data_IF_340256474242
#
_entry.id   IF_340256474242
#
_cell.length_a   1.000
_cell.length_b   1.000
_cell.length_c   1.000
_cell.angle_alpha   90.00
_cell.angle_beta   90.00
_cell.angle_gamma   90.00
#
_symmetry.space_group_name_H-M   'P 1'
#
loop_
_entity.id
_entity.type
_entity.pdbx_description
1 polymer ?
#
# COMPACT_ATOMS: atom_id res chain seq x y z
N UNK A 1 -6.87 12.11 -17.33
CA UNK A 1 -5.63 12.36 -16.78
C UNK A 1 -4.96 11.44 -16.05
N UNK A 2 -5.01 9.97 -15.49
CA UNK A 2 -4.17 9.34 -14.97
C UNK A 2 -3.26 8.65 -16.29
N UNK A 3 -4.02 8.65 -17.53
CA UNK A 3 -3.09 8.01 -18.77
C UNK A 3 -1.55 9.02 -18.84
N UNK A 4 -2.18 10.40 -18.97
CA UNK A 4 -0.91 11.92 -19.11
C UNK A 4 0.19 11.49 -17.42
N UNK A 5 -0.44 11.18 -16.50
CA UNK A 5 0.38 11.15 -15.18
C UNK A 5 1.42 9.82 -15.51
N UNK A 6 0.49 8.95 -15.49
CA UNK A 6 1.60 7.55 -15.68
C UNK A 6 2.91 7.75 -17.48
N UNK A 7 2.13 8.83 -18.27
CA UNK A 7 3.54 9.26 -19.47
C UNK A 7 4.69 9.86 -18.46
N UNK A 8 4.07 9.99 -17.13
CA UNK A 8 5.15 11.10 -16.99
C UNK A 8 5.82 10.37 -15.81
N UNK A 9 5.72 9.17 -15.57
CA UNK A 9 6.60 8.05 -14.59
C UNK A 9 7.71 7.90 -15.09
N UNK A 10 8.69 8.36 -13.78
CA UNK A 10 10.42 7.72 -14.27
C UNK A 10 10.57 6.71 -13.13
N UNK A 11 10.66 5.67 -14.07
CA UNK A 11 11.84 4.72 -12.57
C UNK A 11 12.74 4.91 -12.29
N UNK A 12 12.93 4.42 -11.05
CA UNK A 12 13.44 5.12 -9.65
C UNK A 12 12.98 6.35 -8.97
N UNK A 13 11.90 7.38 -9.54
CA UNK A 13 11.95 8.70 -9.37
C UNK A 13 10.47 8.58 -8.53
N UNK A 14 10.10 9.09 -7.02
CA UNK A 14 8.82 9.22 -6.72
C UNK A 14 7.82 9.49 -7.14
N UNK A 15 7.02 8.70 -6.66
CA UNK A 15 5.52 8.77 -7.59
C UNK A 15 4.11 8.57 -6.26
N UNK A 16 3.26 9.11 -5.76
CA UNK A 16 2.29 8.69 -4.82
C UNK A 16 1.04 8.22 -5.75
N UNK A 17 0.62 7.31 -5.86
CA UNK A 17 -0.95 6.32 -5.98
C UNK A 17 -1.74 5.85 -5.05
N UNK A 18 -2.87 6.54 -5.79
CA UNK A 18 -4.08 6.49 -4.59
C UNK A 18 -5.14 5.07 -5.47
N UNK A 19 -5.44 3.89 -4.65
CA UNK A 19 -5.85 3.07 -4.55
C UNK A 19 -7.28 2.62 -4.36
N UNK A 20 -8.57 1.99 -5.14
CA UNK A 20 -9.50 1.31 -4.20
C UNK A 20 -9.60 -0.05 -4.36
N UNK A 21 -9.63 -0.49 -3.03
CA UNK A 21 -10.11 -2.14 -2.62
C UNK A 21 -10.81 -2.26 -2.12
N UNK A 22 -11.93 -3.13 -2.38
CA UNK A 22 -13.10 -3.93 -1.35
C UNK A 22 -12.78 -4.10 0.23
N UNK A 23 -11.24 -4.99 -0.15
CA UNK A 23 -10.78 -5.68 1.04
C UNK A 23 -9.99 -4.43 2.55
N UNK A 24 -9.53 -3.76 1.30
CA UNK A 24 -8.64 -2.93 2.17
C UNK A 24 -9.29 -0.99 2.69
N UNK A 25 -10.42 -0.62 1.60
CA UNK A 25 -10.84 0.30 1.29
C UNK A 25 -9.73 1.09 0.27
N UNK A 26 -9.84 2.79 0.52
CA UNK A 26 -9.28 3.59 -0.25
C UNK A 26 -7.94 3.69 0.51
N UNK A 27 -6.34 3.49 -0.36
CA UNK A 27 -4.98 3.54 0.33
C UNK A 27 -4.48 4.11 -0.83
N UNK A 28 -3.34 4.64 -0.03
CA UNK A 28 -2.48 5.32 -0.90
C UNK A 28 -0.83 4.57 -0.65
N UNK A 29 -0.27 4.87 -2.29
CA UNK A 29 1.31 4.09 -1.92
C UNK A 29 2.59 5.35 -2.24
N UNK A 30 3.40 5.55 -1.53
CA UNK A 30 3.83 6.42 -2.24
C UNK A 30 5.53 5.89 -1.61
N UNK A 31 6.20 6.24 -2.93
CA UNK A 31 7.73 5.57 -3.03
C UNK A 31 8.33 5.54 -4.86
N UNK A 32 9.27 4.82 -4.80
CA UNK A 32 9.50 4.94 -6.07
C UNK A 32 9.00 4.37 -7.20
N UNK A 33 8.77 4.40 -8.29
CA UNK A 33 8.41 3.72 -9.45
C UNK A 33 9.44 3.13 -9.80
N UNK A 34 9.17 1.68 -9.66
CA UNK A 34 9.83 0.48 -10.51
C UNK A 34 9.44 -0.19 -11.86
N UNK A 35 9.80 -1.09 -12.32
CA UNK A 35 9.86 -1.54 -13.70
C UNK A 35 9.62 -2.76 -12.79
N UNK A 36 8.55 -3.73 -13.18
CA UNK A 36 8.69 -5.03 -12.96
C UNK A 36 9.26 -5.94 -13.72
N UNK A 37 10.28 -6.59 -13.28
CA UNK A 37 10.75 -8.17 -14.19
C UNK A 37 9.90 -9.03 -14.71
N UNK A 38 9.00 -9.24 -14.13
CA UNK A 38 8.05 -10.39 -14.74
C UNK A 38 7.53 -10.13 -16.16
N UNK A 39 7.05 -8.85 -16.31
CA UNK A 39 6.09 -8.40 -17.16
C UNK A 39 6.39 -6.46 -17.49
N UNK A 40 7.43 -5.98 -17.56
CA UNK A 40 7.87 -4.88 -18.22
C UNK A 40 7.14 -3.29 -17.24
N UNK A 41 5.82 -4.19 -16.79
CA UNK A 41 4.88 -3.10 -16.18
C UNK A 41 4.99 -1.86 -15.27
N UNK A 42 4.56 -0.84 -14.78
CA UNK A 42 5.21 -0.20 -13.75
C UNK A 42 4.76 -0.22 -12.26
N UNK A 43 5.21 -0.59 -11.34
CA UNK A 43 4.97 -0.68 -10.10
C UNK A 43 5.31 0.41 -8.73
N UNK A 44 4.25 0.52 -8.24
CA UNK A 44 4.87 1.37 -6.92
C UNK A 44 4.43 1.03 -5.71
N UNK A 45 5.58 0.39 -4.88
CA UNK A 45 5.07 -0.77 -3.24
C UNK A 45 5.13 -2.03 -3.40
N UNK A 46 5.35 -2.41 -4.95
CA UNK A 46 4.59 -3.85 -5.22
C UNK A 46 3.32 -3.86 -5.66
N UNK A 47 3.02 -2.40 -5.97
CA UNK A 47 1.52 -2.59 -6.55
C UNK A 47 1.38 -2.11 -8.20
N UNK A 48 0.40 -3.00 -8.86
CA UNK A 48 0.66 -2.50 -10.17
C UNK A 48 0.07 -0.93 -10.38
N UNK A 49 0.69 -0.41 -11.53
CA UNK A 49 -0.06 0.98 -11.96
C UNK A 49 -0.56 0.61 -13.26
N UNK A 50 0.20 -0.19 -14.33
CA UNK A 50 -0.33 -0.73 -15.25
C UNK A 50 -0.97 -1.84 -15.53
N UNK A 51 -1.95 -2.71 -16.48
CA UNK A 51 -2.84 -3.75 -16.89
C UNK A 51 -1.50 -4.49 -17.64
N UNK A 52 0.41 -4.37 -17.50
CA UNK A 52 0.78 -4.93 -18.94
C UNK A 52 0.72 -5.57 -20.36
N UNK A 53 0.79 -4.21 -20.42
CA UNK A 53 0.10 -4.28 -22.11
C UNK A 53 1.11 -3.54 -22.69
N UNK A 54 0.87 -3.41 -24.41
CA UNK A 54 1.88 -3.07 -25.09
C UNK A 54 1.25 -1.21 -25.09
N UNK A 55 0.34 -0.99 -24.48
CA UNK A 55 -0.05 0.15 -24.18
C UNK A 55 -0.23 0.71 -22.58
N UNK A 56 0.26 1.66 -22.71
CA UNK A 56 0.38 2.43 -20.84
C UNK A 56 -1.14 2.93 -20.66
N UNK A 57 -2.04 1.50 -19.87
CA UNK A 57 -3.78 1.35 -19.35
C UNK A 57 -3.55 1.14 -17.71
N UNK A 58 -3.65 2.12 -16.93
CA UNK A 58 -4.01 2.05 -15.75
C UNK A 58 -4.96 1.04 -15.33
N UNK A 59 -4.23 0.49 -13.84
CA UNK A 59 -5.10 -0.19 -13.59
C UNK A 59 -6.32 0.12 -12.93
N UNK A 60 -7.57 -0.92 -12.71
CA UNK A 60 -8.74 -0.60 -13.02
C UNK A 60 -9.20 0.27 -11.39
N UNK A 61 -8.65 -0.08 -10.49
CA UNK A 61 -8.26 0.21 -9.12
C UNK A 61 -7.75 1.33 -8.91
N UNK A 62 -7.14 1.88 -9.63
CA UNK A 62 -6.18 3.34 -9.62
C UNK A 62 -7.05 4.55 -9.57
N UNK A 63 -7.41 5.79 -8.86
CA UNK A 63 -7.94 6.47 -8.49
C UNK A 63 -7.08 7.62 -8.98
N UNK A 64 -6.13 7.61 -8.38
CA UNK A 64 -5.19 8.81 -8.54
C UNK A 64 -4.02 8.90 -8.21
N UNK A 65 -2.87 9.51 -9.44
CA UNK A 65 -1.32 9.06 -9.67
C UNK A 65 -0.90 10.71 -9.88
N UNK A 66 0.38 10.76 -8.98
CA UNK A 66 0.93 12.44 -9.16
C UNK A 66 2.70 11.97 -9.00
N UNK A 67 2.97 11.89 -10.51
CA UNK A 67 4.23 11.95 -10.66
C UNK A 67 5.35 12.79 -10.28
N UNK A 68 6.62 11.98 -9.88
CA UNK A 68 7.57 13.41 -8.81
C UNK A 68 6.83 14.15 -7.65
N UNK A 69 6.72 12.96 -7.37
CA UNK A 69 6.02 13.63 -5.58
C UNK A 69 7.28 14.07 -4.90
N UNK A 70 7.57 13.84 -3.62
CA UNK A 70 8.35 14.65 -2.66
C UNK A 70 8.86 13.10 -2.34
N UNK A 71 10.37 13.18 -1.56
CA UNK A 71 10.26 11.68 -1.22
C UNK A 71 9.55 11.61 0.02
N UNK A 72 9.91 10.26 0.34
CA UNK A 72 9.15 9.70 1.41
C UNK A 72 9.82 9.86 3.02
N UNK A 73 8.81 10.70 3.73
CA UNK A 73 9.61 11.13 4.90
C UNK A 73 10.73 10.30 5.83
N UNK A 74 11.00 10.53 6.55
CA UNK A 74 12.28 9.20 8.10
C UNK A 74 10.95 9.33 8.29
N UNK A 75 11.29 7.22 8.17
CA UNK A 75 10.07 6.69 9.38
C UNK A 75 10.65 6.66 10.79
N UNK A 76 9.39 7.40 11.62
CA UNK A 76 9.41 7.40 12.85
C UNK A 76 10.09 6.08 13.75
N UNK A 77 10.35 5.98 15.01
CA UNK A 77 10.89 4.71 15.74
C UNK A 77 9.80 4.89 16.54
N UNK A 78 10.12 3.90 17.35
CA UNK A 78 9.04 3.06 18.57
C UNK A 78 8.00 1.88 17.61
N UNK A 79 8.07 1.35 16.61
CA UNK A 79 7.70 0.19 15.87
C UNK A 79 6.90 -0.86 16.98
N UNK A 80 7.48 -1.33 17.86
CA UNK A 80 7.01 -1.87 18.61
C UNK A 80 5.85 -1.71 19.68
N UNK A 81 5.98 -0.66 20.04
CA UNK A 81 4.81 0.38 20.84
C UNK A 81 3.64 0.56 19.89
N UNK A 82 3.73 1.28 18.52
CA UNK A 82 2.39 1.29 17.33
C UNK A 82 2.16 -0.25 17.53
N UNK A 83 3.07 -1.09 17.21
CA UNK A 83 1.77 -2.13 16.90
C UNK A 83 1.11 -3.08 18.20
N UNK A 84 1.31 -2.55 19.14
CA UNK A 84 0.93 -3.66 20.26
C UNK A 84 -0.77 -2.88 20.51
N UNK A 85 -0.32 -1.67 20.15
CA UNK A 85 -1.62 -0.15 20.39
C UNK A 85 -2.74 -0.13 19.01
N UNK A 86 -1.90 -1.09 18.17
CA UNK A 86 -2.79 -1.14 16.52
C UNK A 86 -4.45 -1.93 16.91
N UNK A 87 -5.14 -1.34 16.24
CA UNK A 87 -6.44 -2.21 16.53
C UNK A 87 -6.90 -2.47 14.73
N UNK A 88 -8.32 -2.74 14.54
CA UNK A 88 -8.88 -2.65 13.45
C UNK A 88 -9.72 -1.47 12.90
N UNK A 89 -9.37 -0.53 11.82
CA UNK A 89 -9.72 0.38 11.78
C UNK A 89 -8.94 1.30 12.06
N UNK A 90 -7.80 1.22 12.47
CA UNK A 90 -6.83 2.50 13.16
C UNK A 90 -6.16 3.23 11.82
N UNK A 91 -6.80 4.47 11.21
CA UNK A 91 -5.80 4.82 10.07
C UNK A 91 -4.31 5.36 10.47
N UNK A 92 -3.73 4.69 9.50
CA UNK A 92 -1.73 4.44 9.40
C UNK A 92 -1.18 4.73 8.50
N UNK A 93 0.00 4.83 8.64
CA UNK A 93 1.19 5.18 7.91
C UNK A 93 1.77 4.03 8.07
N UNK A 94 2.27 2.90 7.36
CA UNK A 94 3.35 1.50 7.45
C UNK A 94 4.48 2.10 6.57
N UNK A 95 5.28 2.07 6.95
CA UNK A 95 6.74 2.57 6.10
C UNK A 95 7.55 1.25 6.39
N UNK A 96 7.78 0.86 5.00
CA UNK A 96 8.63 -0.50 4.07
C UNK A 96 9.62 -0.33 3.76
N UNK A 97 10.71 -1.21 3.42
CA UNK A 97 11.66 -1.14 3.00
C UNK A 97 12.27 -2.84 2.29
N UNK A 98 11.94 -2.87 0.83
CA UNK A 98 12.11 -3.82 -0.28
C UNK A 98 13.09 -3.58 -0.97
N UNK A 99 14.04 -4.71 -0.81
CA UNK A 99 15.16 -4.87 -2.34
C UNK A 99 14.42 -4.62 -3.43
N UNK A 100 13.54 -5.03 -3.63
CA UNK A 100 12.95 -4.55 -5.42
C UNK A 100 12.28 -3.30 -5.12
N UNK A 101 11.54 -3.13 -3.89
CA UNK A 101 11.03 -1.42 -4.09
C UNK A 101 11.66 -0.48 -3.55
N UNK A 102 12.73 -0.53 -3.00
CA UNK A 102 13.20 0.75 -1.97
C UNK A 102 12.45 0.99 -0.54
N UNK A 103 12.66 2.08 -0.44
CA UNK A 103 11.77 2.75 1.09
C UNK A 103 10.41 3.23 0.10
N UNK A 104 9.26 2.89 1.00
CA UNK A 104 7.78 3.80 0.25
C UNK A 104 6.72 3.72 1.30
N UNK A 105 5.55 4.20 1.52
CA UNK A 105 4.58 3.55 2.44
C UNK A 105 3.62 3.57 1.73
N UNK A 106 2.52 3.44 2.99
CA UNK A 106 1.39 2.54 2.69
C UNK A 106 0.48 3.50 3.46
N UNK A 107 -0.49 4.17 3.41
CA UNK A 107 -1.12 4.99 3.86
C UNK A 107 -2.57 4.35 3.63
N UNK A 108 -3.32 4.28 4.76
CA UNK A 108 -4.88 3.68 4.68
C UNK A 108 -5.25 3.37 6.22
N UNK A 109 -6.21 2.20 6.15
CA UNK A 109 -6.71 1.86 7.58
C UNK A 109 -6.14 0.15 7.69
N UNK A 110 -5.96 0.01 9.11
CA UNK A 110 -5.65 -1.40 9.41
C UNK A 110 -6.90 -2.29 9.49
N UNK A 111 -6.58 -3.54 8.73
CA UNK A 111 -7.79 -4.18 8.26
C UNK A 111 -7.18 -5.52 8.81
N UNK A 112 -8.33 -6.01 9.72
CA UNK A 112 -8.09 -7.29 10.48
C UNK A 112 -8.59 -8.40 9.20
N UNK A 113 -7.36 -9.52 9.03
CA UNK A 113 -7.92 -10.75 8.28
C UNK A 113 -7.50 -11.52 9.43
N UNK A 114 -8.40 -12.03 10.30
CA UNK A 114 -8.02 -13.39 10.87
C UNK A 114 -7.76 -14.98 10.17
N UNK A 115 -7.84 -14.77 8.78
CA UNK A 115 -7.50 -16.12 7.83
C UNK A 115 -6.42 -15.69 7.99
N UNK A 116 -5.33 -14.58 7.60
CA UNK A 116 -3.90 -14.62 7.83
C UNK A 116 -3.54 -14.81 8.98
N UNK A 117 -4.18 -14.11 10.19
CA UNK A 117 -3.99 -14.00 11.95
C UNK A 117 -3.09 -12.48 11.73
N UNK A 118 -3.93 -11.81 11.08
CA UNK A 118 -2.65 -10.62 11.22
C UNK A 118 -3.56 -9.26 10.62
N UNK A 119 -2.72 -7.94 11.02
CA UNK A 119 -3.62 -6.47 10.97
C UNK A 119 -2.82 -6.35 8.80
N UNK A 120 -3.22 -5.56 8.29
CA UNK A 120 -2.86 -5.26 6.67
C UNK A 120 -3.46 -3.97 6.67
N UNK A 121 -2.15 -3.15 5.79
CA UNK A 121 -2.62 -1.81 5.14
C UNK A 121 -2.90 -1.67 3.35
N UNK A 122 -3.21 -1.76 2.34
CA UNK A 122 -3.16 -1.83 1.15
C UNK A 122 -2.20 -2.98 0.87
N UNK A 123 -3.40 -3.89 1.11
CA UNK A 123 -2.43 -5.47 0.89
C UNK A 123 -0.92 -5.81 1.47
N UNK A 124 -0.61 -4.63 2.58
CA UNK A 124 1.35 -4.92 3.30
C UNK A 124 0.79 -5.61 4.53
N UNK A 125 1.34 -6.18 4.93
CA UNK A 125 1.15 -6.97 5.97
C UNK A 125 1.70 -6.02 7.67
N UNK A 126 1.12 -5.98 8.74
CA UNK A 126 1.45 -4.41 9.35
C UNK A 126 2.12 -5.86 10.73
N UNK A 127 1.33 -6.60 10.99
CA UNK A 127 1.49 -7.60 12.19
C UNK A 127 1.07 -9.06 12.24
N UNK A 128 1.50 -9.89 12.77
CA UNK A 128 1.04 -11.18 12.48
C UNK A 128 0.45 -11.42 14.20
N UNK A 129 -0.51 -11.73 14.48
CA UNK A 129 -1.18 -12.34 15.73
C UNK A 129 -0.34 -12.95 17.20
N UNK A 130 0.29 -14.06 16.70
CA UNK A 130 1.33 -14.67 17.53
C UNK A 130 2.40 -13.97 18.20
N UNK A 131 2.42 -12.30 17.65
CA UNK A 131 3.14 -12.10 18.98
C UNK A 131 3.69 -10.27 18.56
N UNK A 132 2.71 -9.72 17.51
CA UNK A 132 3.40 -8.38 17.39
C UNK A 132 4.32 -8.51 16.88
N UNK A 133 4.39 -9.32 15.79
CA UNK A 133 5.71 -9.32 15.15
C UNK A 133 5.41 -8.20 13.82
N UNK A 134 6.48 -7.59 13.99
CA UNK A 134 6.46 -6.69 12.82
C UNK A 134 6.08 -7.66 11.36
N UNK A 135 5.41 -7.11 10.16
CA UNK A 135 5.34 -7.82 9.18
C UNK A 135 6.44 -8.02 8.55
N UNK A 136 6.87 -8.46 7.41
CA UNK A 136 8.15 -9.02 6.55
C UNK A 136 8.26 -7.21 5.53
N UNK A 137 9.31 -6.64 5.99
CA UNK A 137 9.55 -5.09 5.41
C UNK A 137 9.25 -3.68 6.12
N UNK A 138 8.16 -4.20 7.11
CA UNK A 138 7.75 -3.14 7.60
C UNK A 138 9.31 -2.59 9.00
N UNK A 139 9.11 -1.43 8.70
CA UNK A 139 10.26 -0.81 9.54
C UNK A 139 10.10 0.43 10.19
N UNK A 140 8.66 1.01 10.01
CA UNK A 140 8.18 1.81 11.14
C UNK A 140 6.52 1.69 10.68
N UNK A 141 5.95 2.37 11.75
CA UNK A 141 4.29 2.62 11.83
C UNK A 141 4.06 4.04 12.63
N UNK A 142 3.27 4.85 11.77
CA UNK A 142 2.72 5.65 12.22
C UNK A 142 1.06 5.97 12.23
N UNK A 143 0.23 6.34 13.43
CA UNK A 143 -1.15 6.27 13.35
C UNK A 143 -0.90 7.71 13.72
N UNK A 144 -2.38 8.22 13.04
CA UNK A 144 -3.30 9.61 13.23
C UNK A 144 -4.10 9.65 13.12
N UNK A 145 -4.63 10.87 13.47
CA UNK A 145 -6.15 10.96 13.98
C UNK A 145 -7.42 11.50 13.06
N UNK A 146 -6.58 12.12 11.74
CA UNK A 146 -7.60 12.68 10.63
C UNK A 146 -7.77 11.50 10.18
N UNK A 147 -9.23 11.29 10.24
CA UNK A 147 -9.88 10.09 9.56
C UNK A 147 -11.31 10.94 8.53
N UNK A 148 -10.86 12.02 7.96
CA UNK A 148 -11.24 12.15 6.82
C UNK A 148 -11.73 11.37 5.60
N UNK A 149 -10.84 10.21 5.58
CA UNK A 149 -10.82 9.10 4.69
C UNK A 149 -12.03 8.39 4.98
N UNK A 150 -13.59 8.76 4.99
CA UNK A 150 -14.55 7.76 4.70
C UNK A 150 -14.91 6.79 6.44
N UNK A 151 -15.74 5.73 5.61
CA UNK A 151 -16.15 5.06 6.28
C UNK A 151 -14.86 3.98 6.21
N UNK A 152 -14.15 3.35 7.58
CA UNK A 152 -13.19 2.07 7.34
C UNK A 152 -13.33 0.95 6.49
N UNK A 153 -12.70 0.20 6.35
CA UNK A 153 -13.11 -0.86 5.34
C UNK A 153 -13.79 -2.19 6.76
N UNK A 154 -14.20 -2.88 6.04
CA UNK A 154 -14.61 -3.77 6.88
C UNK A 154 -13.54 -5.31 7.42
N UNK A 155 -13.92 -6.01 8.06
CA UNK A 155 -12.78 -6.84 8.59
C UNK A 155 -12.82 -7.82 7.16
N UNK A 156 -11.40 -8.55 6.94
CA UNK A 156 -11.53 -9.50 5.95
C UNK A 156 -11.76 -11.13 6.85
N UNK A 157 -13.11 -11.20 6.65
CA UNK A 157 -13.46 -12.88 7.22
C UNK A 157 -13.37 -14.14 6.01
N UNK A 158 -12.85 -13.37 4.98
CA UNK A 158 -12.92 -14.15 3.79
C UNK A 158 -12.52 -13.59 2.90
N UNK A 159 -11.45 -14.42 1.76
CA UNK A 159 -10.97 -13.97 0.98
C UNK A 159 -12.20 -14.10 -0.18
N UNK A 160 -12.14 -13.47 -0.89
CA UNK A 160 -13.26 -13.13 -2.37
C UNK A 160 -12.54 -14.57 -3.03
N UNK A 161 -13.27 -15.62 -3.60
CA UNK A 161 -12.99 -16.43 -4.42
C UNK A 161 -12.29 -15.61 -5.71
N UNK A 162 -11.14 -15.81 -6.15
CA UNK A 162 -10.46 -15.78 -7.74
C UNK A 162 -11.31 -16.42 -8.29
N UNK A 163 -12.78 -15.63 -8.66
CA UNK A 163 -13.46 -15.67 -9.89
C UNK A 163 -12.37 -15.66 -11.24
N UNK A 164 -12.32 -17.14 -11.31
CA UNK A 164 -11.39 -17.62 -12.97
C UNK A 164 -12.46 -17.54 -13.41
N UNK A 165 -13.10 -16.75 -14.59
CA UNK A 165 -13.67 -16.87 -16.25
C UNK A 165 -12.63 -16.76 -16.68
#
# INVERSE_FOLDING_TARGET
>A
MLKTAMSALTPGKPAAATFRSELYGTFSVHGPVVRSGANGGLLIGGHALDMASSTLNPVPDLLELIADASDVADPPTGLASALAELTHGDPVVGYFQEPAYGVYTVTGFAVDAPVHGGLLVGARILTSRAGRMPGAYLVALQRFTDTNAGPGPARITRWPDTVND
#
